data_IF_247968837594
#
_entry.id   IF_247968837594
#
_cell.length_a   1.000
_cell.length_b   1.000
_cell.length_c   1.000
_cell.angle_alpha   90.00
_cell.angle_beta   90.00
_cell.angle_gamma   90.00
#
_symmetry.space_group_name_H-M   'P 1'
#
loop_
_entity.id
_entity.type
_entity.pdbx_description
1 polymer ?
#
# COMPACT_ATOMS: atom_id res chain seq x y z
N UNK A 1 36.89 -29.97 -6.33
CA UNK A 1 35.88 -29.50 -6.26
C UNK A 1 35.31 -28.61 -4.63
N UNK A 2 35.71 -27.37 -4.60
CA UNK A 2 35.67 -26.65 -3.13
C UNK A 2 34.02 -26.60 -2.79
N UNK A 3 33.74 -27.81 -1.26
CA UNK A 3 32.19 -27.59 -0.78
C UNK A 3 31.86 -26.20 0.01
N UNK A 4 30.86 -25.41 -0.53
CA UNK A 4 30.85 -24.39 0.19
C UNK A 4 29.81 -24.10 1.06
N UNK A 5 29.95 -24.35 2.80
CA UNK A 5 28.77 -24.57 3.72
C UNK A 5 27.49 -23.56 3.74
N UNK A 6 26.37 -23.78 3.80
CA UNK A 6 25.31 -23.13 4.09
C UNK A 6 25.27 -22.44 4.71
N UNK A 7 25.89 -22.30 5.82
CA UNK A 7 25.64 -22.40 7.44
C UNK A 7 25.41 -20.79 8.02
N UNK A 8 25.03 -19.66 6.77
CA UNK A 8 25.10 -18.60 7.37
C UNK A 8 23.64 -17.49 7.26
N UNK A 9 22.53 -18.43 6.47
CA UNK A 9 21.46 -18.08 6.87
C UNK A 9 20.52 -17.96 8.15
N UNK A 10 20.46 -18.89 8.89
CA UNK A 10 19.86 -19.29 9.96
C UNK A 10 20.50 -18.48 10.80
N UNK A 11 21.77 -17.86 11.11
CA UNK A 11 21.82 -17.57 12.02
C UNK A 11 21.46 -15.65 12.31
N UNK A 12 21.69 -15.05 10.74
CA UNK A 12 20.94 -13.92 10.77
C UNK A 12 19.33 -13.58 11.15
N UNK A 13 18.75 -14.44 10.80
CA UNK A 13 17.14 -14.58 11.01
C UNK A 13 16.96 -14.74 12.26
N UNK A 14 17.84 -15.46 13.08
CA UNK A 14 17.02 -15.36 14.46
C UNK A 14 17.71 -14.05 15.57
N UNK A 15 18.44 -12.90 14.75
CA UNK A 15 18.86 -11.66 15.58
C UNK A 15 17.86 -10.64 14.94
N UNK A 16 17.43 -10.73 13.59
CA UNK A 16 16.26 -9.87 13.26
C UNK A 16 14.82 -9.75 13.74
N UNK A 17 14.35 -11.34 14.39
CA UNK A 17 13.56 -11.27 15.23
C UNK A 17 13.54 -10.55 16.67
N UNK A 18 14.32 -10.05 17.29
CA UNK A 18 14.25 -9.56 18.44
C UNK A 18 14.58 -8.41 18.39
N UNK A 19 15.27 -7.35 16.76
CA UNK A 19 15.73 -6.41 16.93
C UNK A 19 13.72 -5.67 16.48
N UNK A 20 12.93 -6.12 15.80
CA UNK A 20 11.62 -5.88 15.33
C UNK A 20 10.48 -5.90 16.31
N UNK A 21 10.39 -7.01 17.06
CA UNK A 21 9.94 -6.47 18.26
C UNK A 21 10.51 -5.65 19.13
N UNK A 22 11.82 -5.22 19.10
CA UNK A 22 12.32 -4.12 20.27
C UNK A 22 11.43 -2.87 19.42
N UNK A 23 11.80 -3.15 17.89
CA UNK A 23 11.48 -1.46 17.40
C UNK A 23 10.01 -1.45 17.30
N UNK A 24 9.17 -2.53 17.17
CA UNK A 24 7.47 -2.24 17.71
C UNK A 24 6.74 -1.69 18.92
N UNK A 25 7.87 -2.29 19.94
CA UNK A 25 7.43 -1.88 21.75
C UNK A 25 8.14 -0.70 21.54
N UNK A 26 8.87 -0.14 21.16
CA UNK A 26 9.48 1.63 21.38
C UNK A 26 8.16 2.24 20.73
N UNK A 27 7.43 2.18 19.90
CA UNK A 27 6.59 2.36 18.70
C UNK A 27 5.09 2.99 19.79
N UNK A 28 4.71 1.85 20.58
CA UNK A 28 3.53 1.36 21.20
C UNK A 28 3.93 2.74 22.71
N UNK A 29 4.83 2.15 23.26
CA UNK A 29 5.43 3.17 24.85
C UNK A 29 4.81 4.02 24.72
N UNK A 30 4.94 5.32 23.03
CA UNK A 30 4.92 6.32 23.09
C UNK A 30 3.20 7.15 23.20
N UNK A 31 2.77 6.38 23.52
CA UNK A 31 0.63 6.22 23.61
C UNK A 31 0.00 6.63 25.35
N UNK A 32 0.77 6.58 26.14
CA UNK A 32 -0.31 6.28 27.16
C UNK A 32 -0.53 7.66 27.99
N UNK A 33 -0.21 8.69 28.24
CA UNK A 33 0.14 9.96 28.30
C UNK A 33 -1.32 11.04 28.63
N UNK A 34 -2.27 10.57 28.15
CA UNK A 34 -3.54 11.22 27.68
C UNK A 34 -4.76 10.51 28.50
N UNK A 35 -5.08 10.38 29.44
CA UNK A 35 -6.36 9.63 29.82
C UNK A 35 -6.45 10.03 31.29
N UNK A 36 -8.07 10.84 30.84
CA UNK A 36 -8.88 11.42 32.25
C UNK A 36 -8.42 13.08 33.02
N UNK A 37 -8.51 13.58 32.01
CA UNK A 37 -9.01 15.00 33.04
C UNK A 37 -9.72 16.19 32.06
N UNK A 38 -10.75 16.65 32.55
CA UNK A 38 -11.95 17.17 31.96
C UNK A 38 -11.64 17.71 31.44
N UNK A 39 -11.53 17.60 29.55
CA UNK A 39 -11.25 18.66 28.23
C UNK A 39 -12.14 19.38 27.62
N UNK A 40 -11.92 20.65 29.11
CA UNK A 40 -12.81 21.61 28.35
C UNK A 40 -11.89 21.82 26.87
N UNK A 41 -12.26 21.88 25.79
CA UNK A 41 -11.65 21.74 24.84
C UNK A 41 -11.42 23.59 24.55
N UNK A 42 -10.30 23.84 25.34
CA UNK A 42 -9.71 25.46 24.57
C UNK A 42 -9.83 25.64 23.52
N UNK A 43 -10.45 26.69 22.51
CA UNK A 43 -10.29 26.75 21.27
C UNK A 43 -9.03 27.10 20.65
N UNK A 44 -8.28 27.90 21.82
CA UNK A 44 -6.64 27.87 21.68
C UNK A 44 -5.80 27.05 21.71
N UNK A 45 -5.84 26.16 21.68
CA UNK A 45 -5.19 25.12 21.80
C UNK A 45 -5.37 24.24 20.57
N UNK A 46 -6.41 23.97 20.19
CA UNK A 46 -7.21 23.23 18.81
C UNK A 46 -6.16 24.36 17.70
N UNK A 47 -6.24 25.52 18.09
CA UNK A 47 -5.94 26.27 16.88
C UNK A 47 -4.42 26.29 16.48
N UNK A 48 -3.24 26.40 17.70
CA UNK A 48 -2.07 25.98 18.02
C UNK A 48 -1.66 24.48 17.09
N UNK A 49 -2.35 23.58 17.77
CA UNK A 49 -1.96 22.51 17.29
C UNK A 49 -2.19 22.19 15.27
N UNK A 50 -3.59 22.81 14.72
CA UNK A 50 -3.32 22.93 13.58
C UNK A 50 -2.30 23.77 12.67
N UNK A 51 -2.17 25.28 13.63
CA UNK A 51 -1.21 26.04 12.81
C UNK A 51 0.29 25.14 13.01
N UNK A 52 0.55 24.48 13.73
CA UNK A 52 1.65 24.01 13.63
C UNK A 52 1.93 22.97 12.49
N UNK A 53 0.72 21.92 12.41
CA UNK A 53 0.84 20.81 11.85
C UNK A 53 0.02 21.09 10.16
N UNK A 54 -0.33 22.23 9.86
CA UNK A 54 -1.46 22.69 8.91
C UNK A 54 -0.09 22.05 7.27
N UNK A 55 0.87 21.72 7.50
CA UNK A 55 1.57 21.07 6.54
C UNK A 55 1.71 19.99 6.06
N UNK A 56 0.91 19.09 6.95
CA UNK A 56 0.68 17.26 7.43
C UNK A 56 -0.95 17.30 6.65
N UNK A 57 -2.00 18.34 7.09
CA UNK A 57 -2.86 18.46 6.63
C UNK A 57 -2.69 18.56 5.02
N UNK A 58 -3.06 19.32 4.57
CA UNK A 58 -2.31 20.18 3.42
C UNK A 58 -1.95 19.49 2.63
N UNK A 59 -0.61 18.48 3.14
CA UNK A 59 -0.13 17.26 2.32
C UNK A 59 -0.88 15.82 2.27
N UNK A 60 -1.73 15.35 3.34
CA UNK A 60 -2.35 14.44 2.89
C UNK A 60 -3.84 14.61 2.33
N UNK A 61 -4.34 16.08 2.02
CA UNK A 61 -5.85 16.25 0.91
C UNK A 61 -4.90 16.11 -0.32
N UNK A 62 -3.43 16.96 -0.78
CA UNK A 62 -3.40 16.66 -1.99
C UNK A 62 -2.84 15.21 -2.57
N UNK A 63 -2.10 14.15 -1.61
CA UNK A 63 -2.18 13.11 -1.42
C UNK A 63 -3.21 12.00 -2.02
N UNK A 64 -4.28 12.69 -0.75
CA UNK A 64 -5.79 11.76 -0.96
C UNK A 64 -6.35 11.87 -2.74
N UNK A 65 -6.05 13.58 -3.28
CA UNK A 65 -6.39 13.74 -3.99
C UNK A 65 -5.77 13.17 -5.59
N UNK A 66 -4.38 12.94 -5.57
CA UNK A 66 -3.90 12.42 -6.61
C UNK A 66 -3.66 10.98 -6.39
N UNK A 67 -4.31 10.00 -5.38
CA UNK A 67 -5.03 8.77 -4.98
C UNK A 67 -6.16 8.52 -6.15
N UNK A 68 -6.83 9.64 -5.49
CA UNK A 68 -8.45 9.49 -6.29
C UNK A 68 -8.38 9.99 -7.94
N UNK A 69 -6.95 10.50 -8.62
CA UNK A 69 -7.38 10.98 -10.03
C UNK A 69 -6.56 9.50 -10.71
N UNK A 70 -5.56 9.08 -10.07
CA UNK A 70 -4.90 7.57 -10.35
C UNK A 70 -6.11 6.61 -10.47
N UNK A 71 -6.39 6.56 -9.22
CA UNK A 71 -7.59 5.32 -9.41
C UNK A 71 -8.61 5.58 -10.09
N UNK A 72 -9.37 6.71 -10.59
CA UNK A 72 -10.63 6.94 -11.77
C UNK A 72 -9.76 6.70 -12.92
N UNK A 73 -8.34 7.09 -13.02
CA UNK A 73 -8.32 6.47 -14.34
C UNK A 73 -7.97 4.95 -15.02
N UNK A 74 -8.41 4.09 -14.21
CA UNK A 74 -8.46 3.00 -14.10
C UNK A 74 -9.62 2.21 -15.17
N UNK A 75 -10.79 3.38 -15.31
CA UNK A 75 -11.94 2.66 -15.99
C UNK A 75 -12.15 2.78 -17.34
N UNK A 76 -10.92 1.96 -17.84
CA UNK A 76 -10.96 1.56 -19.49
C UNK A 76 -10.08 0.12 -19.77
N UNK A 77 -10.30 -0.67 -19.11
CA UNK A 77 -9.62 -2.22 -19.45
C UNK A 77 -10.99 -2.59 -20.21
N UNK A 78 -10.91 -2.09 -21.34
CA UNK A 78 -11.58 -2.15 -22.60
C UNK A 78 -11.27 -4.09 -23.16
N UNK A 79 -12.12 -4.81 -22.45
CA UNK A 79 -11.39 -6.51 -22.81
C UNK A 79 -11.47 -7.14 -23.99
N UNK A 80 -10.44 -7.22 -24.79
CA UNK A 80 -10.46 -7.75 -26.11
C UNK A 80 -10.55 -9.02 -26.07
N UNK A 81 -11.35 -9.80 -26.56
CA UNK A 81 -11.29 -11.35 -26.43
C UNK A 81 -10.83 -11.20 -27.89
N UNK A 82 -10.47 -11.79 -28.65
CA UNK A 82 -10.49 -12.74 -30.02
C UNK A 82 -10.88 -14.45 -30.14
N UNK A 83 -11.76 -14.40 -30.98
CA UNK A 83 -11.99 -15.86 -31.02
C UNK A 83 -11.72 -16.57 -31.90
N UNK A 84 -10.47 -17.63 -31.85
CA UNK A 84 -10.06 -18.05 -33.81
C UNK A 84 -10.61 -19.28 -33.62
N UNK A 85 -11.14 -19.52 -35.06
CA UNK A 85 -12.50 -20.47 -35.32
C UNK A 85 -11.50 -21.32 -36.39
N UNK A 86 -11.05 -22.95 -35.99
CA UNK A 86 -10.34 -23.72 -36.65
C UNK A 86 -10.73 -24.51 -37.34
N UNK A 87 -10.11 -24.85 -38.49
CA UNK A 87 -10.98 -26.53 -38.74
C UNK A 87 -10.19 -27.55 -38.30
N UNK A 88 -11.16 -28.99 -38.73
CA UNK A 88 -10.32 -30.29 -38.10
C UNK A 88 -8.55 -30.63 -38.93
N UNK A 89 -8.78 -29.69 -39.68
CA UNK A 89 -7.36 -29.75 -40.09
C UNK A 89 -6.19 -28.61 -39.57
N UNK A 90 -6.33 -27.80 -38.97
CA UNK A 90 -5.68 -26.98 -38.00
C UNK A 90 -5.93 -25.49 -38.60
N UNK A 91 -6.46 -25.67 -40.45
CA UNK A 91 -6.31 -23.92 -40.75
C UNK A 91 -7.37 -22.86 -40.05
N UNK A 92 -7.12 -21.96 -40.20
CA UNK A 92 -7.79 -21.22 -39.70
C UNK A 92 -9.00 -20.26 -40.26
N UNK A 93 -9.99 -20.31 -39.77
CA UNK A 93 -11.29 -20.81 -40.79
C UNK A 93 -11.89 -18.86 -40.50
N UNK A 94 -12.25 -18.53 -39.31
CA UNK A 94 -12.18 -16.99 -39.42
C UNK A 94 -11.39 -16.88 -37.95
N UNK A 95 -11.46 -15.29 -37.93
CA UNK A 95 -10.95 -14.54 -36.97
C UNK A 95 -11.83 -13.60 -36.19
N UNK A 96 -12.81 -13.51 -35.05
CA UNK A 96 -13.74 -12.57 -34.32
C UNK A 96 -13.25 -12.18 -33.36
N UNK A 97 -12.56 -10.56 -33.54
CA UNK A 97 -12.75 -9.95 -32.23
C UNK A 97 -13.92 -9.45 -31.99
N UNK A 98 -14.09 -9.39 -30.63
CA UNK A 98 -15.21 -9.10 -29.93
C UNK A 98 -14.64 -7.53 -28.94
N UNK A 99 -14.82 -6.37 -28.61
CA UNK A 99 -14.77 -5.21 -27.74
C UNK A 99 -15.64 -5.53 -27.18
N UNK A 100 -15.89 -6.13 -25.90
CA UNK A 100 -17.30 -5.54 -24.47
C UNK A 100 -16.46 -3.90 -24.00
N UNK A 101 -17.14 -3.40 -24.15
CA UNK A 101 -17.04 -2.23 -23.35
C UNK A 101 -17.82 -2.05 -22.05
#
# INVERSE_FOLDING_TARGET
MLHVPKITKKLLAGKLLPLTILFVLTLISGHQAFAQENVEINGHDVGSWFANNWMYVVGGVILLLLIIILASRSSGKVRKTTTVVKDTYGNVKSVTTTEEK
#
